data_IF_004258160392
#
_entry.id   IF_004258160392
#
_cell.length_a   1.000
_cell.length_b   1.000
_cell.length_c   1.000
_cell.angle_alpha   90.00
_cell.angle_beta   90.00
_cell.angle_gamma   90.00
#
_symmetry.space_group_name_H-M   'P 1'
#
loop_
_entity.id
_entity.type
_entity.pdbx_description
1 polymer ?
#
# COMPACT_ATOMS: atom_id res chain seq x y z
N UNK A 1 -26.95 4.72 4.18
CA UNK A 1 -26.61 6.10 5.14
C UNK A 1 -25.40 6.50 4.96
N UNK A 2 -24.97 7.53 5.55
CA UNK A 2 -23.66 7.97 5.08
C UNK A 2 -22.95 8.12 6.60
N UNK A 3 -21.51 8.33 6.46
CA UNK A 3 -20.93 8.59 7.53
C UNK A 3 -21.36 9.65 8.67
N UNK A 4 -21.51 10.94 7.91
CA UNK A 4 -22.34 12.37 8.67
C UNK A 4 -23.36 12.51 9.54
N UNK A 5 -23.91 10.75 8.95
CA UNK A 5 -25.42 10.88 9.23
C UNK A 5 -25.55 10.30 10.77
N UNK A 6 -24.18 8.87 11.32
CA UNK A 6 -24.18 8.50 11.88
C UNK A 6 -23.64 9.38 13.26
N UNK A 7 -23.02 10.46 12.66
CA UNK A 7 -21.99 11.06 13.16
C UNK A 7 -23.26 12.37 13.81
N UNK A 8 -23.93 12.71 13.26
CA UNK A 8 -25.02 13.55 13.73
C UNK A 8 -25.83 12.94 14.86
N UNK A 9 -26.22 11.41 14.29
CA UNK A 9 -26.96 10.70 15.52
C UNK A 9 -26.45 10.43 16.80
N UNK A 10 -25.15 10.10 16.52
CA UNK A 10 -24.41 9.81 17.50
C UNK A 10 -23.64 11.18 18.70
N UNK A 11 -23.52 11.99 18.19
CA UNK A 11 -23.49 13.69 18.89
C UNK A 11 -21.90 13.89 18.46
N UNK A 12 -21.72 12.79 17.72
CA UNK A 12 -19.72 12.94 17.41
C UNK A 12 -19.25 13.47 16.21
N UNK A 13 -18.20 14.18 15.89
CA UNK A 13 -17.67 14.77 14.92
C UNK A 13 -17.32 13.39 13.69
N UNK A 14 -17.80 13.31 12.38
CA UNK A 14 -17.79 12.65 11.64
C UNK A 14 -16.23 12.07 11.25
N UNK A 15 -15.16 12.48 11.92
CA UNK A 15 -13.46 12.15 12.06
C UNK A 15 -13.26 11.57 13.50
N UNK A 16 -14.37 11.45 14.26
CA UNK A 16 -14.68 10.21 15.33
C UNK A 16 -15.31 9.27 14.69
N UNK A 17 -16.42 9.01 13.83
CA UNK A 17 -16.87 7.88 13.38
C UNK A 17 -15.51 7.07 12.98
N UNK A 18 -14.60 8.14 11.82
CA UNK A 18 -13.89 7.29 11.04
C UNK A 18 -12.26 6.84 11.99
N UNK A 19 -12.16 7.42 12.84
CA UNK A 19 -11.22 6.86 14.19
C UNK A 19 -12.02 5.32 14.67
N UNK A 20 -13.29 5.23 15.48
CA UNK A 20 -13.85 4.55 15.61
C UNK A 20 -13.81 3.32 14.64
N UNK A 21 -13.87 3.29 13.23
CA UNK A 21 -13.68 2.41 12.11
C UNK A 21 -12.17 1.80 12.06
N UNK A 22 -11.36 3.09 12.31
CA UNK A 22 -9.94 2.62 11.93
C UNK A 22 -9.02 2.56 12.80
N UNK A 23 -9.29 3.35 14.13
CA UNK A 23 -8.13 3.34 15.07
C UNK A 23 -9.31 3.42 16.23
N UNK A 24 -9.96 2.20 16.31
CA UNK A 24 -10.85 2.01 18.12
C UNK A 24 -10.09 2.59 19.05
N UNK A 25 -8.68 1.85 19.43
CA UNK A 25 -8.07 1.85 20.66
C UNK A 25 -7.65 3.55 21.24
N UNK A 26 -8.10 4.27 20.07
CA UNK A 26 -7.78 5.78 20.08
C UNK A 26 -8.94 6.47 20.52
N UNK A 27 -10.27 5.93 20.66
CA UNK A 27 -11.19 6.64 21.49
C UNK A 27 -12.20 6.18 22.52
N UNK A 28 -12.07 7.12 23.43
CA UNK A 28 -12.60 6.77 24.24
C UNK A 28 -14.23 5.31 24.38
N UNK A 29 -13.69 4.49 25.54
CA UNK A 29 -14.40 3.18 25.25
C UNK A 29 -15.81 3.65 25.33
N UNK A 30 -16.63 5.07 25.99
CA UNK A 30 -17.98 5.43 26.09
C UNK A 30 -18.46 5.62 24.55
N UNK A 31 -17.50 6.56 24.19
CA UNK A 31 -18.04 7.38 22.75
C UNK A 31 -17.74 5.86 21.52
N UNK A 32 -17.11 5.07 21.63
CA UNK A 32 -16.76 3.96 20.99
C UNK A 32 -18.38 3.12 21.47
N UNK A 33 -19.02 2.43 22.38
CA UNK A 33 -19.85 2.16 22.59
C UNK A 33 -21.12 2.56 21.42
N UNK A 34 -21.32 4.37 21.97
CA UNK A 34 -22.43 5.13 21.35
C UNK A 34 -21.94 4.95 19.98
N UNK A 35 -20.86 5.30 19.20
CA UNK A 35 -21.09 5.08 17.62
C UNK A 35 -21.86 3.66 17.39
N UNK A 36 -21.30 2.81 18.04
CA UNK A 36 -21.09 0.96 17.25
C UNK A 36 -22.77 0.98 17.94
N UNK A 37 -23.00 1.46 18.93
CA UNK A 37 -24.51 1.02 19.28
C UNK A 37 -25.66 1.96 17.75
N UNK A 38 -25.25 3.10 17.23
CA UNK A 38 -25.41 3.83 16.19
C UNK A 38 -25.57 3.08 15.10
N UNK A 39 -24.18 2.58 14.59
CA UNK A 39 -24.50 1.79 13.41
C UNK A 39 -24.79 0.20 13.31
N UNK A 40 -25.11 -0.60 14.39
CA UNK A 40 -25.88 -1.63 14.30
C UNK A 40 -27.36 -0.93 14.34
N UNK A 41 -27.64 -0.15 14.56
CA UNK A 41 -28.96 0.37 15.03
C UNK A 41 -29.23 0.64 13.50
N UNK A 42 -28.43 1.24 12.74
CA UNK A 42 -28.39 1.41 10.93
C UNK A 42 -28.49 0.45 10.11
N UNK A 43 -27.86 -0.46 10.58
CA UNK A 43 -27.51 -1.95 9.65
C UNK A 43 -26.17 -1.21 8.66
N UNK A 44 -25.51 -0.01 9.50
CA UNK A 44 -24.35 0.20 8.71
C UNK A 44 -23.24 -0.39 9.02
N UNK A 45 -22.25 -1.38 7.76
CA UNK A 45 -21.52 -1.45 7.12
C UNK A 45 -20.31 -0.95 6.58
N UNK A 46 -18.90 -0.22 7.08
CA UNK A 46 -18.23 0.23 6.32
C UNK A 46 -17.41 -0.17 4.96
N UNK A 47 -17.29 0.53 3.85
CA UNK A 47 -16.49 -0.08 3.26
C UNK A 47 -14.96 -0.26 3.53
N UNK A 48 -14.74 -1.78 2.79
CA UNK A 48 -13.18 -2.19 3.46
C UNK A 48 -12.73 -1.01 2.23
N UNK A 49 -11.37 -1.23 3.36
CA UNK A 49 -10.23 -0.45 2.90
C UNK A 49 -9.65 -0.02 1.43
N UNK A 50 -9.55 -1.94 0.93
CA UNK A 50 -8.96 -1.57 -0.68
C UNK A 50 -10.10 -1.26 -1.45
N UNK A 51 -11.46 -1.16 -1.43
CA UNK A 51 -12.58 -0.13 -1.77
C UNK A 51 -12.80 1.14 -1.34
N UNK A 52 -11.98 1.76 -0.61
CA UNK A 52 -12.23 3.23 -0.24
C UNK A 52 -11.64 3.81 -1.44
N UNK A 53 -11.98 5.24 -1.82
CA UNK A 53 -11.74 6.57 -2.59
C UNK A 53 -11.15 6.89 -1.64
N UNK A 54 -10.08 7.33 -2.54
CA UNK A 54 -8.46 8.33 -2.03
C UNK A 54 -7.11 8.18 -2.35
N UNK A 55 -6.17 8.77 -2.40
CA UNK A 55 -4.88 8.44 -2.12
C UNK A 55 -4.70 6.87 -1.53
N UNK A 56 -4.68 6.15 -2.13
CA UNK A 56 -4.31 4.39 -1.68
C UNK A 56 -2.88 4.87 -1.50
N UNK A 57 -2.43 4.42 -0.20
CA UNK A 57 -0.84 4.11 -0.35
C UNK A 57 -0.73 3.65 -0.89
N UNK A 58 -0.14 3.69 -2.15
CA UNK A 58 0.26 2.75 -3.18
C UNK A 58 1.83 2.55 -2.12
N UNK A 59 1.79 1.49 -1.82
CA UNK A 59 3.30 0.91 -1.27
C UNK A 59 3.64 1.18 -2.83
N UNK A 60 4.51 1.72 -3.20
CA UNK A 60 4.58 1.97 -4.53
C UNK A 60 5.22 0.65 -5.37
N UNK A 61 4.36 0.07 -5.96
CA UNK A 61 4.23 -1.45 -6.83
C UNK A 61 5.79 -1.51 -7.12
N UNK A 62 6.21 -2.85 -6.93
CA UNK A 62 7.57 -3.19 -7.69
C UNK A 62 8.12 -2.33 -8.88
N UNK A 63 9.07 -0.83 -8.85
CA UNK A 63 9.70 -0.43 -10.63
C UNK A 63 9.87 -1.81 -10.60
N UNK A 64 9.62 -2.51 -11.76
CA UNK A 64 10.04 -3.21 -12.52
C UNK A 64 10.87 -2.95 -13.33
N UNK A 65 12.48 -3.23 -13.58
CA UNK A 65 13.16 -3.17 -15.06
C UNK A 65 14.06 -4.14 -15.63
N UNK A 66 13.98 -3.99 -16.84
CA UNK A 66 14.44 -5.27 -17.57
C UNK A 66 15.69 -4.18 -17.95
N UNK A 67 16.89 -5.24 -18.16
CA UNK A 67 17.83 -4.97 -18.80
C UNK A 67 18.16 -5.88 -20.05
N UNK A 68 18.19 -5.40 -21.48
CA UNK A 68 18.37 -6.27 -22.28
C UNK A 68 19.69 -6.38 -22.59
N UNK A 69 20.96 -7.53 -22.95
CA UNK A 69 22.12 -7.33 -22.85
C UNK A 69 21.68 -8.07 -24.92
N UNK A 70 21.68 -7.67 -26.04
CA UNK A 70 22.07 -8.25 -26.76
C UNK A 70 24.06 -8.08 -27.83
N UNK A 71 23.70 -9.33 -28.41
CA UNK A 71 25.24 -9.47 -28.63
C UNK A 71 26.32 -9.99 -27.89
N UNK A 72 26.02 -9.68 -26.40
CA UNK A 72 26.83 -10.21 -25.53
C UNK A 72 26.71 -11.99 -25.36
N UNK A 73 28.21 -12.40 -25.28
CA UNK A 73 28.31 -13.57 -24.66
C UNK A 73 28.52 -13.76 -23.00
N UNK A 74 27.45 -14.53 -22.24
CA UNK A 74 27.56 -15.13 -20.90
C UNK A 74 29.40 -15.27 -20.83
N UNK A 75 29.95 -14.43 -20.68
CA UNK A 75 31.30 -14.36 -20.06
C UNK A 75 31.29 -14.42 -18.54
N UNK A 76 31.57 -15.38 -17.87
CA UNK A 76 31.83 -15.57 -16.42
C UNK A 76 32.60 -14.21 -16.24
N UNK A 77 34.14 -13.80 -16.61
CA UNK A 77 34.48 -13.09 -16.44
C UNK A 77 34.41 -11.19 -16.91
N UNK A 78 33.19 -11.08 -17.26
CA UNK A 78 33.05 -9.46 -17.63
C UNK A 78 32.07 -8.80 -17.44
N UNK A 79 31.51 -9.64 -16.00
CA UNK A 79 30.30 -8.84 -15.82
C UNK A 79 30.56 -7.46 -14.46
N UNK A 80 31.60 -6.54 -15.57
CA UNK A 80 31.48 -5.51 -14.69
C UNK A 80 29.73 -4.65 -14.17
N UNK A 81 28.84 -4.88 -14.97
CA UNK A 81 27.41 -4.73 -14.62
C UNK A 81 27.38 -5.22 -13.42
N UNK A 82 26.83 -6.64 -13.41
CA UNK A 82 26.42 -7.48 -12.14
C UNK A 82 27.40 -6.96 -10.86
N UNK A 83 28.71 -7.02 -11.25
CA UNK A 83 29.39 -6.42 -10.15
C UNK A 83 28.44 -4.75 -8.95
N UNK A 84 28.26 -3.93 -10.77
CA UNK A 84 27.40 -3.04 -9.99
C UNK A 84 26.56 -2.92 -9.16
N UNK A 85 25.59 -4.10 -9.55
CA UNK A 85 24.14 -4.58 -9.50
C UNK A 85 24.43 -4.73 -8.18
N UNK A 86 25.71 -5.81 -7.77
CA UNK A 86 25.35 -6.25 -6.06
C UNK A 86 26.32 -5.22 -5.58
N UNK A 87 26.92 -4.05 -5.44
CA UNK A 87 26.95 -2.75 -5.17
C UNK A 87 25.64 -1.74 -4.62
N UNK A 88 24.79 -1.89 -6.11
CA UNK A 88 23.68 -0.86 -5.39
C UNK A 88 22.46 -1.45 -5.07
N UNK A 89 22.28 -3.07 -5.04
CA UNK A 89 21.55 -3.74 -4.22
C UNK A 89 20.74 -3.73 -3.12
N UNK A 90 21.22 -2.97 -2.29
CA UNK A 90 20.85 -2.41 -0.66
C UNK A 90 20.11 -1.31 -0.92
N UNK A 91 20.36 -0.38 -2.18
CA UNK A 91 19.56 0.54 -2.24
C UNK A 91 18.35 0.50 -3.08
N UNK A 92 18.34 -0.69 -4.23
CA UNK A 92 17.26 -1.00 -4.80
C UNK A 92 16.93 -1.68 -3.95
N UNK A 93 16.78 -2.73 -3.07
CA UNK A 93 15.68 -2.86 -1.96
C UNK A 93 15.26 -1.63 -1.48
N UNK A 94 15.21 -0.90 -0.78
CA UNK A 94 15.07 0.62 -0.48
C UNK A 94 14.13 1.10 -1.55
N UNK A 95 14.18 0.85 -2.39
CA UNK A 95 13.25 1.59 -3.18
C UNK A 95 12.91 0.48 -3.93
N UNK A 96 12.50 -0.64 -4.07
CA UNK A 96 11.91 -2.01 -4.02
C UNK A 96 11.89 -1.58 -5.93
N UNK A 97 12.71 -2.06 -5.73
CA UNK A 97 13.03 -2.32 -7.29
C UNK A 97 13.49 -3.54 -7.99
N UNK A 98 12.71 -4.40 -8.56
CA UNK A 98 12.69 -5.88 -9.52
C UNK A 98 13.71 -5.36 -10.47
N UNK A 99 14.56 -6.34 -10.68
CA UNK A 99 15.37 -6.05 -11.76
C UNK A 99 15.63 -7.02 -12.50
N UNK A 100 15.37 -7.45 -13.69
CA UNK A 100 15.90 -8.96 -14.54
C UNK A 100 17.07 -8.63 -15.53
N UNK A 101 17.55 -9.84 -15.39
CA UNK A 101 18.60 -9.09 -16.97
C UNK A 101 18.62 -10.48 -18.23
N UNK A 102 18.50 -9.95 -19.00
CA UNK A 102 18.31 -10.86 -20.02
C UNK A 102 19.27 -10.58 -21.10
N UNK A 103 19.73 -11.68 -21.42
CA UNK A 103 20.57 -11.88 -22.69
C UNK A 103 20.56 -12.28 -23.66
N UNK A 104 20.38 -12.41 -25.09
CA UNK A 104 20.39 -13.04 -26.75
C UNK A 104 22.01 -12.59 -27.13
N UNK A 105 21.70 -14.07 -28.06
CA UNK A 105 22.79 -13.47 -29.09
C UNK A 105 22.57 -13.15 -30.42
N UNK A 106 21.15 -12.91 -30.34
CA UNK A 106 20.48 -12.26 -31.87
C UNK A 106 19.43 -10.95 -31.89
N UNK A 107 19.44 -9.99 -32.57
CA UNK A 107 18.53 -9.08 -31.91
C UNK A 107 17.02 -9.54 -31.98
#
# INVERSE_FOLDING_TARGET
MLIAEIARRAKVSPATVSRVINQPHLVAPDRLAQVQAVMTEANYTPTPLHRRRGPKSRLAAPKKIGVWFVGARKNPNLNWFQEQLLQVQPSIEKQRVELSLLFSQSP
#
